data_IF_583004041043
#
_entry.id   IF_583004041043
#
_cell.length_a   1.000
_cell.length_b   1.000
_cell.length_c   1.000
_cell.angle_alpha   90.00
_cell.angle_beta   90.00
_cell.angle_gamma   90.00
#
_symmetry.space_group_name_H-M   'P 1'
#
loop_
_entity.id
_entity.type
_entity.pdbx_description
1 polymer ?
#
# COMPACT_ATOMS: atom_id res chain seq x y z
N UNK A 1 13.84 44.20 40.01
CA UNK A 1 15.13 44.57 40.14
C UNK A 1 15.71 43.76 38.52
N UNK A 2 16.29 44.56 37.63
CA UNK A 2 17.02 44.59 36.88
C UNK A 2 17.14 43.22 36.19
N UNK A 3 18.15 42.81 35.06
CA UNK A 3 18.29 43.71 33.59
C UNK A 3 18.55 42.61 32.94
N UNK A 4 17.49 42.83 31.53
CA UNK A 4 18.52 43.05 30.36
C UNK A 4 19.39 42.97 29.44
N UNK A 5 19.76 41.79 28.89
CA UNK A 5 20.73 41.99 27.76
C UNK A 5 20.56 41.45 26.34
N UNK A 6 20.06 42.39 25.16
CA UNK A 6 19.95 42.26 24.29
C UNK A 6 21.01 42.07 23.32
N UNK A 7 21.42 40.83 22.36
CA UNK A 7 22.45 40.99 21.16
C UNK A 7 21.78 40.55 20.01
N UNK A 8 21.40 41.08 19.24
CA UNK A 8 21.26 41.34 17.82
C UNK A 8 22.33 41.42 17.01
N UNK A 9 22.36 41.28 15.64
CA UNK A 9 23.23 40.76 14.47
C UNK A 9 23.85 39.56 13.80
N UNK A 10 23.96 39.16 12.61
CA UNK A 10 23.82 39.79 11.33
C UNK A 10 23.16 39.00 10.91
N UNK A 11 22.83 39.69 9.20
CA UNK A 11 21.84 39.23 7.89
C UNK A 11 23.22 38.98 7.31
N UNK A 12 23.30 38.48 6.14
CA UNK A 12 24.43 37.72 5.29
C UNK A 12 23.20 37.77 4.36
N UNK A 13 22.71 38.34 3.11
CA UNK A 13 22.25 38.33 1.66
C UNK A 13 23.34 37.72 1.22
N UNK A 14 23.31 37.58 0.29
CA UNK A 14 24.27 37.35 -1.19
C UNK A 14 23.28 36.05 -2.30
N UNK A 15 23.23 36.40 -2.87
CA UNK A 15 22.95 37.24 -4.69
C UNK A 15 22.91 36.35 -5.59
N UNK A 16 21.50 36.50 -6.13
CA UNK A 16 20.95 35.97 -7.16
C UNK A 16 22.15 35.79 -8.89
N UNK A 17 22.40 35.26 -9.70
CA UNK A 17 22.33 35.06 -10.56
C UNK A 17 21.09 34.29 -11.26
N UNK A 18 20.70 35.21 -12.13
CA UNK A 18 19.87 34.81 -13.53
C UNK A 18 20.86 34.26 -14.84
N UNK A 19 20.51 33.40 -15.31
CA UNK A 19 21.26 33.04 -16.55
C UNK A 19 20.07 32.60 -17.30
N UNK A 20 19.36 33.87 -18.47
CA UNK A 20 18.87 33.60 -19.70
C UNK A 20 19.72 33.40 -20.98
N UNK A 21 19.42 32.77 -21.54
CA UNK A 21 19.69 33.15 -22.99
C UNK A 21 19.40 31.77 -23.63
N UNK A 22 18.11 31.84 -24.74
CA UNK A 22 18.71 33.03 -25.76
C UNK A 22 17.67 31.79 -27.01
N UNK A 23 16.58 32.10 -27.24
CA UNK A 23 15.83 30.98 -29.04
C UNK A 23 17.23 31.57 -30.06
N UNK A 24 17.07 30.42 -30.98
CA UNK A 24 17.45 30.09 -32.49
C UNK A 24 16.63 29.55 -33.41
N UNK A 25 15.64 30.35 -33.68
CA UNK A 25 14.64 30.24 -35.24
C UNK A 25 15.14 29.72 -36.19
N UNK A 26 14.54 28.44 -36.99
CA UNK A 26 15.36 28.30 -38.54
C UNK A 26 14.07 27.18 -39.26
N UNK A 27 13.26 28.55 -39.78
CA UNK A 27 12.18 28.12 -40.82
C UNK A 27 12.94 28.17 -41.81
N UNK A 28 12.70 27.04 -42.59
CA UNK A 28 13.09 27.27 -44.07
C UNK A 28 12.36 25.87 -45.19
N UNK A 29 11.28 26.23 -45.30
CA UNK A 29 10.57 26.50 -46.61
C UNK A 29 10.33 25.58 -47.86
N UNK A 30 9.84 25.02 -48.43
CA UNK A 30 9.36 24.91 -49.85
C UNK A 30 10.02 24.07 -50.56
N UNK A 31 8.84 23.45 -51.49
CA UNK A 31 9.31 22.94 -52.59
C UNK A 31 8.85 21.68 -53.43
N UNK A 32 7.64 21.56 -53.77
CA UNK A 32 6.36 21.75 -55.22
C UNK A 32 7.52 20.24 -55.73
N UNK A 33 6.06 19.30 -56.43
CA UNK A 33 6.06 18.75 -57.43
C UNK A 33 6.68 18.43 -58.19
N UNK A 34 5.91 16.57 -58.27
CA UNK A 34 6.03 16.40 -60.16
C UNK A 34 6.45 14.56 -60.37
N UNK A 35 4.87 14.01 -60.35
CA UNK A 35 4.72 12.77 -61.51
C UNK A 35 5.51 11.60 -61.22
N UNK A 36 4.69 10.69 -61.23
CA UNK A 36 4.74 9.14 -61.77
C UNK A 36 5.83 8.34 -62.38
N UNK A 37 5.67 7.51 -61.75
CA UNK A 37 5.45 6.14 -62.28
C UNK A 37 6.18 4.74 -61.63
N UNK A 38 5.18 3.59 -61.59
CA UNK A 38 5.51 2.55 -61.91
C UNK A 38 6.86 1.82 -61.93
N UNK A 39 7.22 1.05 -60.78
CA UNK A 39 7.14 -0.66 -61.22
C UNK A 39 8.20 -1.23 -60.26
N UNK A 40 7.47 -2.53 -59.66
CA UNK A 40 7.94 -3.81 -59.10
C UNK A 40 9.41 -4.36 -58.55
N UNK A 41 9.61 -4.91 -57.82
CA UNK A 41 10.00 -6.41 -57.43
C UNK A 41 10.77 -5.58 -56.33
N UNK A 42 10.85 -6.75 -55.55
CA UNK A 42 11.24 -7.24 -54.56
C UNK A 42 12.67 -7.18 -53.82
N UNK A 43 12.46 -7.44 -52.69
CA UNK A 43 14.11 -7.44 -52.21
C UNK A 43 14.19 -7.39 -50.41
N UNK A 44 14.15 -8.09 -49.31
CA UNK A 44 14.34 -8.37 -48.26
C UNK A 44 14.78 -7.43 -47.47
N UNK A 45 14.42 -7.41 -46.38
CA UNK A 45 15.08 -7.34 -44.79
C UNK A 45 15.62 -6.07 -44.53
N UNK A 46 15.13 -5.13 -43.37
CA UNK A 46 15.43 -4.90 -42.18
C UNK A 46 15.18 -4.05 -41.44
N UNK A 47 14.45 -5.11 -40.25
CA UNK A 47 13.71 -4.18 -39.34
C UNK A 47 14.55 -4.03 -38.51
N UNK A 48 14.77 -2.47 -38.21
CA UNK A 48 15.29 -1.62 -37.39
C UNK A 48 13.88 -1.51 -36.57
N UNK A 49 13.57 -2.28 -35.51
CA UNK A 49 12.26 -2.32 -34.20
C UNK A 49 12.80 -0.48 -33.50
N UNK A 50 12.00 0.16 -34.33
CA UNK A 50 12.39 1.57 -32.87
C UNK A 50 11.02 0.99 -31.91
N UNK A 51 11.82 0.59 -31.14
CA UNK A 51 10.75 0.38 -29.80
C UNK A 51 10.15 2.04 -29.19
N UNK A 52 8.30 1.53 -29.52
CA UNK A 52 7.52 2.35 -29.71
C UNK A 52 7.08 1.99 -28.14
N UNK A 53 7.65 3.46 -27.17
CA UNK A 53 7.07 3.66 -26.30
C UNK A 53 5.63 3.41 -25.68
N UNK A 54 5.54 2.26 -25.30
CA UNK A 54 4.36 1.94 -24.95
C UNK A 54 3.15 2.92 -24.44
N UNK A 55 2.30 3.05 -25.35
CA UNK A 55 1.07 3.99 -25.15
C UNK A 55 -0.05 3.09 -24.27
N UNK A 56 -0.11 3.13 -23.22
CA UNK A 56 -0.96 2.57 -21.86
C UNK A 56 -1.74 2.55 -22.66
N UNK A 57 -2.32 0.91 -23.07
CA UNK A 57 -3.24 0.98 -23.20
C UNK A 57 -4.60 1.53 -22.72
N UNK A 58 -5.54 2.34 -22.58
CA UNK A 58 -6.54 3.00 -22.58
C UNK A 58 -7.43 1.83 -21.77
N UNK A 59 -8.49 1.91 -20.48
CA UNK A 59 -9.36 0.61 -20.41
C UNK A 59 -10.26 0.59 -21.57
N UNK A 60 -10.52 -0.64 -21.85
CA UNK A 60 -11.69 -0.81 -23.02
C UNK A 60 -13.27 -1.18 -21.71
N UNK A 61 -13.99 -0.29 -21.88
CA UNK A 61 -15.09 -0.89 -21.23
C UNK A 61 -16.21 -1.54 -22.32
N UNK A 62 -16.89 -2.19 -21.28
CA UNK A 62 -17.09 -2.66 -20.08
C UNK A 62 -15.75 -3.83 -19.38
N UNK A 63 -15.90 -3.81 -18.23
CA UNK A 63 -14.48 -4.51 -17.79
C UNK A 63 -15.03 -5.72 -16.77
N UNK A 64 -15.25 -6.63 -16.78
CA UNK A 64 -15.64 -7.83 -16.30
C UNK A 64 -14.38 -8.35 -14.70
N UNK A 65 -14.63 -8.16 -13.55
CA UNK A 65 -13.93 -8.67 -12.79
C UNK A 65 -14.24 -9.12 -11.58
N UNK A 66 -13.91 -10.54 -11.40
CA UNK A 66 -14.27 -11.83 -10.77
C UNK A 66 -13.79 -11.14 -9.06
N UNK A 67 -14.85 -11.26 -8.46
CA UNK A 67 -14.27 -10.89 -7.19
C UNK A 67 -13.99 -12.04 -5.95
N UNK A 68 -13.61 -12.10 -4.79
CA UNK A 68 -12.80 -12.49 -3.94
C UNK A 68 -14.01 -13.46 -3.07
N UNK A 69 -15.28 -12.82 -3.51
CA UNK A 69 -16.69 -13.85 -3.28
C UNK A 69 -16.81 -14.91 -4.87
N UNK A 70 -16.51 -15.32 -5.24
CA UNK A 70 -16.62 -15.67 -6.49
C UNK A 70 -17.84 -14.90 -7.71
N UNK A 71 -17.87 -14.17 -7.81
CA UNK A 71 -19.17 -13.26 -8.66
C UNK A 71 -18.13 -12.29 -9.28
N UNK A 72 -18.69 -12.65 -10.30
CA UNK A 72 -18.45 -11.66 -11.56
C UNK A 72 -18.80 -10.30 -11.45
N UNK A 73 -18.03 -9.36 -11.67
CA UNK A 73 -18.46 -7.99 -11.75
C UNK A 73 -18.53 -6.97 -12.91
N UNK A 74 -19.62 -6.61 -13.68
CA UNK A 74 -19.11 -6.50 -14.70
C UNK A 74 -19.15 -4.62 -14.54
N UNK A 75 -18.08 -3.85 -15.00
CA UNK A 75 -17.95 -2.19 -14.74
C UNK A 75 -18.33 -1.57 -16.02
N UNK A 76 -19.37 -1.19 -16.23
CA UNK A 76 -19.89 -1.12 -17.85
C UNK A 76 -19.16 0.31 -18.21
N UNK A 77 -18.41 1.35 -17.57
CA UNK A 77 -17.95 2.46 -17.95
C UNK A 77 -16.59 3.10 -16.81
N UNK A 78 -15.89 3.68 -16.98
CA UNK A 78 -14.87 4.15 -16.09
C UNK A 78 -15.52 4.92 -14.82
N UNK A 79 -15.32 4.06 -13.88
CA UNK A 79 -15.89 5.14 -12.10
C UNK A 79 -15.63 5.92 -12.30
N UNK A 80 -16.64 6.95 -11.41
CA UNK A 80 -16.16 8.34 -11.60
C UNK A 80 -16.71 8.54 -9.97
N UNK A 81 -17.33 7.75 -9.15
CA UNK A 81 -17.90 8.06 -7.73
C UNK A 81 -17.51 6.76 -7.43
N UNK A 82 -16.52 6.35 -6.61
CA UNK A 82 -16.28 5.29 -5.82
C UNK A 82 -16.56 5.34 -4.54
N UNK A 83 -17.36 4.49 -3.68
CA UNK A 83 -17.55 4.12 -2.20
C UNK A 83 -16.47 3.21 -1.95
N UNK A 84 -15.67 3.49 -0.86
CA UNK A 84 -14.65 1.82 -0.42
C UNK A 84 -15.63 1.38 1.07
N UNK A 85 -15.68 0.62 1.05
CA UNK A 85 -16.59 0.37 2.73
C UNK A 85 -15.40 -0.30 3.37
N UNK A 86 -13.94 -0.22 3.05
CA UNK A 86 -12.77 -0.44 3.91
C UNK A 86 -11.28 0.29 3.80
N UNK A 87 -11.39 1.15 4.90
CA UNK A 87 -10.05 1.71 5.00
C UNK A 87 -8.96 1.26 4.60
N UNK A 88 -8.89 0.00 4.10
CA UNK A 88 -7.20 -0.74 4.19
C UNK A 88 -7.27 -0.25 2.53
N UNK A 89 -8.42 -0.81 1.79
CA UNK A 89 -8.43 -0.43 0.17
C UNK A 89 -8.41 0.93 -0.14
N UNK A 90 -8.91 1.91 0.66
CA UNK A 90 -8.94 3.19 0.27
C UNK A 90 -7.42 3.98 -0.18
N UNK A 91 -6.79 3.45 1.09
CA UNK A 91 -5.06 4.07 0.57
C UNK A 91 -4.66 3.10 -0.74
N UNK A 92 -5.02 2.12 -1.18
CA UNK A 92 -4.52 1.85 -2.39
C UNK A 92 -5.16 2.61 -3.54
N UNK A 93 -6.69 2.77 -3.59
CA UNK A 93 -7.43 3.46 -4.83
C UNK A 93 -7.12 4.84 -4.34
N UNK A 94 -6.69 5.64 -3.39
CA UNK A 94 -5.72 6.12 -3.24
C UNK A 94 -4.42 6.67 -4.05
N UNK A 95 -3.83 5.69 -4.22
CA UNK A 95 -2.51 5.42 -4.75
C UNK A 95 -2.19 5.33 -6.52
N UNK A 96 -3.48 5.00 -6.79
CA UNK A 96 -4.41 4.82 -8.10
C UNK A 96 -4.55 6.21 -8.57
N UNK A 97 -4.94 7.51 -7.94
CA UNK A 97 -5.48 8.16 -8.46
C UNK A 97 -7.31 8.31 -8.39
N UNK A 98 -7.00 7.01 -7.97
CA UNK A 98 -8.82 6.75 -8.18
C UNK A 98 -9.97 7.76 -7.59
N UNK A 99 -10.96 7.76 -7.82
CA UNK A 99 -11.79 8.72 -7.99
C UNK A 99 -12.59 8.68 -6.83
N UNK A 100 -12.35 7.90 -5.43
CA UNK A 100 -12.79 7.54 -4.29
C UNK A 100 -13.77 8.88 -3.68
N UNK A 101 -14.86 8.89 -3.39
CA UNK A 101 -15.85 9.87 -2.52
C UNK A 101 -16.16 10.08 -1.23
N UNK A 102 -16.24 8.94 -0.89
CA UNK A 102 -16.31 8.47 0.77
C UNK A 102 -15.57 6.84 0.87
N UNK A 103 -15.60 7.01 2.34
CA UNK A 103 -14.70 5.26 2.65
C UNK A 103 -15.01 5.59 3.99
N UNK A 104 -15.37 4.44 4.72
CA UNK A 104 -15.44 3.57 6.02
C UNK A 104 -14.60 4.06 6.91
N UNK A 105 -14.07 4.87 7.86
CA UNK A 105 -13.27 5.03 8.92
C UNK A 105 -12.23 3.59 9.46
N UNK A 106 -11.47 3.45 10.06
CA UNK A 106 -10.96 2.24 10.91
C UNK A 106 -12.02 2.41 12.38
N UNK A 107 -12.32 1.36 12.61
CA UNK A 107 -13.20 1.07 13.76
C UNK A 107 -12.70 1.70 14.81
N UNK A 108 -11.15 1.82 15.70
CA UNK A 108 -10.51 2.14 16.18
C UNK A 108 -9.61 3.71 15.65
N UNK A 109 -10.07 4.89 16.55
CA UNK A 109 -9.34 5.95 16.00
C UNK A 109 -7.73 5.81 16.98
N UNK A 110 -6.82 5.97 16.75
CA UNK A 110 -5.53 6.27 17.44
C UNK A 110 -4.87 6.83 17.02
N UNK A 111 -3.56 7.17 17.31
CA UNK A 111 -2.05 7.70 16.77
C UNK A 111 -2.12 7.03 14.99
N UNK A 112 -2.87 6.41 14.66
CA UNK A 112 -2.43 5.82 13.37
C UNK A 112 -3.17 6.26 12.60
N UNK A 113 -4.32 6.68 13.31
CA UNK A 113 -5.51 7.73 12.26
C UNK A 113 -5.63 9.11 12.59
N UNK A 114 -6.28 9.75 11.37
CA UNK A 114 -6.67 11.38 11.59
C UNK A 114 -8.00 11.47 12.81
N UNK A 115 -8.33 13.02 12.52
CA UNK A 115 -9.92 12.93 12.79
C UNK A 115 -10.84 11.92 12.46
N UNK A 116 -11.01 11.81 11.31
CA UNK A 116 -11.76 11.14 9.98
C UNK A 116 -11.74 9.24 10.57
N UNK A 117 -10.93 9.16 10.83
CA UNK A 117 -10.64 7.76 11.28
C UNK A 117 -9.70 6.70 10.18
N UNK A 118 -9.17 7.97 9.59
CA UNK A 118 -8.38 7.67 8.03
C UNK A 118 -6.97 7.34 8.54
N UNK A 119 -6.33 6.49 8.18
CA UNK A 119 -4.45 5.90 8.14
C UNK A 119 -3.94 7.83 8.04
N UNK A 120 -3.38 8.05 9.10
CA UNK A 120 -2.05 9.35 8.69
C UNK A 120 -1.34 8.88 7.18
N UNK A 121 -0.98 7.79 6.83
CA UNK A 121 -0.05 7.17 5.66
C UNK A 121 -0.88 8.08 4.29
N UNK A 122 -2.07 8.28 4.51
CA UNK A 122 -2.46 8.65 2.91
C UNK A 122 -3.82 10.00 3.26
N UNK A 123 -4.00 9.69 4.51
CA UNK A 123 -5.07 10.75 5.24
C UNK A 123 -5.31 12.65 4.78
N UNK A 124 -3.64 12.69 4.57
CA UNK A 124 -3.51 14.36 3.68
C UNK A 124 -4.09 13.66 2.77
N UNK A 125 -3.98 12.68 1.85
CA UNK A 125 -3.97 12.76 0.22
C UNK A 125 -5.98 12.44 0.31
N UNK A 126 -6.24 12.31 0.94
CA UNK A 126 -8.30 11.81 1.25
C UNK A 126 -8.64 13.13 1.50
N UNK A 127 -8.21 14.29 2.49
CA UNK A 127 -8.40 15.36 2.53
C UNK A 127 -8.65 16.03 1.39
N UNK A 128 -7.22 16.28 0.71
CA UNK A 128 -7.38 17.02 -0.32
C UNK A 128 -7.91 16.20 -1.60
N UNK A 129 -8.85 15.23 -2.36
CA UNK A 129 -9.38 14.73 -2.30
C UNK A 129 -10.86 14.91 -1.99
N UNK A 130 -10.77 15.45 -0.91
CA UNK A 130 -12.64 16.17 -0.68
C UNK A 130 -12.86 14.36 -0.10
N UNK A 131 -12.87 13.34 0.09
CA UNK A 131 -12.84 12.27 0.74
C UNK A 131 -13.64 12.17 1.87
N UNK A 132 -15.11 11.88 2.05
CA UNK A 132 -16.30 11.86 3.48
C UNK A 132 -15.23 10.73 4.00
N UNK A 133 -15.78 10.25 4.89
CA UNK A 133 -15.88 9.56 6.42
C UNK A 133 -17.28 8.94 6.13
N UNK A 134 -17.28 7.84 6.24
CA UNK A 134 -18.94 7.31 6.41
C UNK A 134 -18.82 6.76 7.18
N UNK A 135 -19.64 6.83 8.67
CA UNK A 135 -19.85 5.78 9.56
C UNK A 135 -21.17 5.07 9.23
N UNK A 136 -21.03 3.35 8.99
CA UNK A 136 -22.31 2.52 8.68
C UNK A 136 -22.52 1.47 9.78
N UNK A 137 -23.16 1.07 10.51
CA UNK A 137 -23.03 -0.25 10.94
C UNK A 137 -23.68 -1.22 10.11
N UNK A 138 -23.97 -2.56 10.68
CA UNK A 138 -24.28 -3.74 9.68
C UNK A 138 -25.92 -3.66 9.13
N UNK A 139 -26.80 -2.44 9.65
CA UNK A 139 -28.01 -2.84 9.23
C UNK A 139 -27.79 -1.35 8.28
N UNK A 140 -27.34 -0.34 8.49
CA UNK A 140 -27.41 0.74 8.01
C UNK A 140 -26.38 1.15 6.68
N UNK A 141 -25.53 0.47 6.19
CA UNK A 141 -23.97 0.97 5.75
C UNK A 141 -24.42 0.99 4.14
N UNK A 142 -25.42 -0.17 3.51
CA UNK A 142 -26.16 -0.06 2.71
C UNK A 142 -26.54 1.57 2.30
N UNK A 143 -27.15 2.12 3.33
CA UNK A 143 -28.12 3.55 3.19
C UNK A 143 -27.48 4.40 2.72
N UNK A 144 -26.75 4.16 4.11
CA UNK A 144 -24.97 5.66 3.95
C UNK A 144 -24.12 5.33 2.61
N UNK A 145 -23.53 4.24 2.42
CA UNK A 145 -23.28 4.02 0.93
C UNK A 145 -24.07 4.54 -0.32
N UNK A 146 -25.42 4.23 -0.51
CA UNK A 146 -26.20 5.19 -1.35
C UNK A 146 -26.49 6.84 -1.50
N UNK A 147 -26.24 7.15 -0.07
CA UNK A 147 -26.27 8.75 0.09
C UNK A 147 -25.09 9.41 -0.71
N UNK A 148 -23.90 8.91 -0.78
CA UNK A 148 -22.83 8.93 -2.09
C UNK A 148 -22.98 9.18 -3.47
N UNK A 149 -24.07 8.17 -4.03
CA UNK A 149 -24.07 8.09 -5.30
C UNK A 149 -23.05 6.98 -6.10
N UNK A 150 -22.61 6.45 -5.31
CA UNK A 150 -21.52 5.61 -5.96
C UNK A 150 -22.00 5.19 -7.65
N UNK A 151 -20.66 4.88 -8.74
CA UNK A 151 -20.60 3.91 -9.56
C UNK A 151 -19.91 2.94 -9.52
N UNK A 152 -19.66 2.70 -8.15
CA UNK A 152 -18.45 1.35 -8.00
C UNK A 152 -18.42 1.73 -6.57
N UNK A 153 -18.56 -0.06 -5.83
CA UNK A 153 -18.70 -0.15 -4.00
C UNK A 153 -17.30 -1.28 -4.10
N UNK A 154 -16.53 -0.91 -3.44
CA UNK A 154 -15.13 -1.54 -3.16
C UNK A 154 -15.30 -2.17 -1.46
N UNK A 155 -15.35 -3.71 -1.42
CA UNK A 155 -15.73 -4.08 -0.35
C UNK A 155 -14.35 -4.91 0.22
N UNK A 156 -13.73 -4.91 1.18
CA UNK A 156 -12.74 -5.77 1.82
C UNK A 156 -13.46 -7.16 2.72
N UNK A 157 -13.31 -8.68 1.90
CA UNK A 157 -13.48 -9.61 2.31
C UNK A 157 -12.93 -10.43 3.61
N UNK A 158 -11.96 -9.85 4.10
CA UNK A 158 -10.85 -10.13 5.34
C UNK A 158 -10.73 -8.85 5.57
N UNK A 159 -10.30 -9.05 7.67
CA UNK A 159 -9.75 -7.48 8.12
C UNK A 159 -11.16 -7.30 9.48
N UNK A 160 -10.41 -6.19 10.15
CA UNK A 160 -11.45 -5.69 10.40
C UNK A 160 -12.30 -4.81 10.11
N UNK A 161 -12.21 -4.27 8.94
CA UNK A 161 -12.24 -3.26 7.87
C UNK A 161 -13.36 -3.93 7.29
N UNK A 162 -13.47 -5.57 7.16
CA UNK A 162 -14.55 -6.15 6.51
C UNK A 162 -15.64 -5.61 6.23
N UNK A 163 -16.66 -5.71 5.23
CA UNK A 163 -18.11 -5.50 4.85
C UNK A 163 -19.07 -6.89 4.52
N UNK A 164 -18.05 -7.82 4.21
CA UNK A 164 -18.79 -8.65 3.83
C UNK A 164 -20.16 -9.14 4.06
N UNK A 165 -20.81 -9.27 5.38
CA UNK A 165 -21.34 -9.76 6.07
C UNK A 165 -23.18 -8.07 5.14
N UNK A 166 -22.96 -7.13 4.73
CA UNK A 166 -23.54 -6.63 4.32
C UNK A 166 -23.89 -6.49 2.33
N UNK A 167 -22.42 -7.10 1.84
CA UNK A 167 -22.39 -7.57 0.97
C UNK A 167 -23.74 -7.30 -0.06
N UNK A 168 -24.99 -8.52 0.33
CA UNK A 168 -25.98 -8.52 -0.67
C UNK A 168 -26.58 -7.15 -0.36
N UNK A 169 -26.84 -6.23 0.67
CA UNK A 169 -27.70 -5.43 0.75
C UNK A 169 -26.99 -4.07 -0.07
N UNK A 170 -25.90 -3.99 -0.30
CA UNK A 170 -24.80 -3.61 -0.88
C UNK A 170 -25.21 -3.40 -2.26
N UNK A 171 -25.35 -4.69 -3.29
CA UNK A 171 -25.74 -5.56 -4.19
C UNK A 171 -26.73 -4.67 -4.98
N UNK A 172 -28.06 -4.32 -3.57
CA UNK A 172 -29.50 -4.53 -4.11
C UNK A 172 -29.53 -2.96 -4.28
N UNK A 173 -28.13 -2.04 -3.95
CA UNK A 173 -28.39 -0.68 -4.69
C UNK A 173 -28.19 -0.74 -6.51
N UNK A 174 -27.95 -1.71 -6.99
CA UNK A 174 -28.04 -2.07 -8.50
C UNK A 174 -26.23 -0.93 -8.90
N UNK A 175 -25.50 -0.93 -7.89
CA UNK A 175 -23.88 -0.35 -8.30
C UNK A 175 -23.12 -1.99 -8.03
N UNK A 176 -22.34 -2.06 -9.28
CA UNK A 176 -21.26 -2.92 -9.39
C UNK A 176 -20.59 -2.84 -7.25
N UNK A 177 -20.46 -4.22 -7.33
CA UNK A 177 -20.01 -4.30 -5.66
C UNK A 177 -18.83 -5.08 -5.89
N UNK A 178 -17.54 -4.83 -5.97
CA UNK A 178 -16.67 -5.66 -6.06
C UNK A 178 -15.57 -6.14 -4.58
N UNK A 179 -15.62 -7.42 -4.07
CA UNK A 179 -14.93 -7.87 -3.09
C UNK A 179 -13.61 -8.29 -3.06
N UNK A 180 -13.19 -7.38 -2.52
CA UNK A 180 -11.60 -7.71 -2.20
C UNK A 180 -11.16 -8.70 -1.08
N UNK A 181 -9.95 -9.63 -1.23
CA UNK A 181 -9.46 -10.31 -0.10
C UNK A 181 -8.28 -9.84 -0.17
N UNK A 182 -7.96 -8.64 0.52
CA UNK A 182 -6.81 -8.15 0.68
C UNK A 182 -5.13 -9.14 1.81
N UNK A 183 -6.02 -10.12 2.29
CA UNK A 183 -5.42 -11.18 3.26
C UNK A 183 -5.09 -12.00 2.84
N UNK A 184 -5.60 -12.61 1.57
CA UNK A 184 -5.03 -13.46 0.16
C UNK A 184 -4.23 -13.04 -0.71
N UNK A 185 -4.06 -12.22 -1.08
CA UNK A 185 -3.33 -11.40 -2.13
C UNK A 185 -2.36 -10.58 -1.94
N UNK A 186 -1.32 -10.51 -2.38
CA UNK A 186 -0.23 -9.65 -2.66
C UNK A 186 -0.99 -8.02 -2.50
N UNK A 187 -0.20 -7.13 -2.00
CA UNK A 187 -0.88 -5.55 -2.51
C UNK A 187 -0.57 -5.40 -4.01
N UNK A 188 0.60 -5.55 -4.78
CA UNK A 188 0.74 -5.81 -5.83
C UNK A 188 -0.40 -6.47 -6.56
N UNK A 189 -0.75 -7.35 -6.65
CA UNK A 189 -2.28 -8.14 -7.32
C UNK A 189 -3.08 -7.06 -6.79
N UNK A 190 -3.34 -7.04 -5.55
CA UNK A 190 -4.86 -5.97 -5.15
C UNK A 190 -4.53 -4.55 -5.54
N UNK A 191 -3.23 -4.18 -6.17
CA UNK A 191 -3.14 -2.80 -7.02
C UNK A 191 -3.45 -2.68 -7.88
N UNK A 192 -3.26 -3.82 -8.54
CA UNK A 192 -3.38 -4.19 -10.66
C UNK A 192 -5.27 -4.27 -10.45
N UNK A 193 -5.63 -5.55 -9.64
CA UNK A 193 -6.90 -6.08 -9.84
C UNK A 193 -7.98 -4.57 -9.91
N UNK A 194 -7.52 -3.62 -8.78
CA UNK A 194 -8.41 -2.23 -8.25
C UNK A 194 -7.98 -1.26 -9.55
N UNK A 195 -6.54 -1.33 -10.26
CA UNK A 195 -6.27 -0.41 -11.10
C UNK A 195 -6.78 -1.18 -12.81
N UNK A 196 -7.62 -2.26 -12.63
CA UNK A 196 -8.51 -2.68 -13.33
C UNK A 196 -9.85 -2.40 -13.07
N UNK A 197 -10.09 -2.16 -12.61
CA UNK A 197 -11.88 -1.79 -12.07
C UNK A 197 -12.03 -0.34 -11.98
N UNK A 198 -10.95 0.34 -12.04
CA UNK A 198 -11.01 1.78 -11.59
C UNK A 198 -10.43 2.40 -13.28
N UNK A 199 -10.04 1.69 -14.35
CA UNK A 199 -9.53 2.21 -15.62
C UNK A 199 -8.09 2.92 -15.25
N UNK A 200 -7.17 2.02 -14.32
CA UNK A 200 -5.64 3.07 -13.43
C UNK A 200 -5.24 1.74 -13.69
N UNK A 201 -4.92 1.33 -14.86
CA UNK A 201 -3.98 0.07 -15.09
C UNK A 201 -2.47 0.67 -15.22
N UNK A 202 -2.03 1.38 -15.99
CA UNK A 202 -1.06 2.06 -16.55
C UNK A 202 -0.42 2.95 -14.52
N UNK A 203 -1.44 3.59 -14.11
CA UNK A 203 -0.89 3.86 -12.54
C UNK A 203 -0.54 2.41 -11.81
N UNK A 204 -1.33 1.46 -11.60
CA UNK A 204 -1.62 0.48 -10.84
C UNK A 204 0.91 -0.28 -11.39
N UNK A 205 0.42 -0.45 -12.31
CA UNK A 205 1.84 -0.53 -13.28
C UNK A 205 3.01 0.18 -12.62
N UNK A 206 2.89 1.40 -12.57
CA UNK A 206 3.74 2.54 -12.39
C UNK A 206 3.83 2.50 -10.57
N UNK A 207 3.12 2.53 -9.85
CA UNK A 207 3.14 2.10 -8.34
C UNK A 207 4.26 1.06 -7.88
N UNK A 208 3.55 0.25 -8.54
CA UNK A 208 4.48 -1.38 -8.46
C UNK A 208 5.97 -1.23 -8.94
N UNK A 209 6.04 -0.65 -10.16
CA UNK A 209 7.50 -0.61 -10.39
C UNK A 209 8.69 0.35 -9.69
N UNK A 210 7.70 1.55 -9.01
CA UNK A 210 8.26 2.54 -8.36
C UNK A 210 8.68 1.55 -7.21
N UNK A 211 8.10 0.92 -6.26
CA UNK A 211 8.38 0.00 -5.32
C UNK A 211 9.31 -0.85 -5.32
N UNK A 212 9.47 -1.80 -6.54
CA UNK A 212 10.34 -2.46 -6.79
C UNK A 212 11.64 -1.82 -7.47
N UNK A 213 11.72 -0.47 -7.77
CA UNK A 213 12.70 0.16 -7.87
C UNK A 213 13.88 0.66 -6.53
N UNK A 214 12.22 1.54 -5.86
CA UNK A 214 12.80 1.53 -4.59
C UNK A 214 13.53 0.41 -3.59
N UNK A 215 12.58 -0.43 -3.74
CA UNK A 215 13.30 -1.60 -3.01
C UNK A 215 14.61 -2.00 -3.27
N UNK A 216 15.06 -2.40 -4.59
CA UNK A 216 16.06 -2.60 -5.05
C UNK A 216 17.26 -1.73 -4.74
N UNK A 217 16.96 -0.53 -4.82
CA UNK A 217 18.22 0.66 -4.56
C UNK A 217 18.20 0.39 -3.06
N UNK A 218 17.55 -0.04 -2.23
CA UNK A 218 17.64 -0.22 -0.81
C UNK A 218 18.11 -1.30 -0.25
N UNK A 219 18.36 -1.91 -0.92
CA UNK A 219 18.30 -3.59 -0.96
C UNK A 219 20.13 -3.80 -1.20
N UNK A 220 20.18 -2.79 -2.19
CA UNK A 220 22.11 -2.36 -2.59
C UNK A 220 22.63 -1.09 -1.36
N UNK A 221 22.04 -0.73 -1.04
CA UNK A 221 22.38 0.68 0.21
C UNK A 221 22.21 -0.18 1.77
N UNK A 222 22.13 -1.25 2.23
CA UNK A 222 21.52 -1.95 3.39
C UNK A 222 22.74 -2.83 3.41
N UNK A 223 23.12 -3.44 4.93
CA UNK A 223 23.84 -4.60 5.39
C UNK A 223 22.98 -5.49 5.93
N UNK A 224 22.10 -6.47 4.82
CA UNK A 224 21.49 -7.64 5.53
C UNK A 224 22.37 -8.50 6.62
N UNK A 225 21.57 -8.21 7.56
CA UNK A 225 21.90 -9.26 8.72
C UNK A 225 22.30 -10.54 8.72
N UNK A 226 23.68 -11.47 8.82
CA UNK A 226 23.47 -12.94 8.21
C UNK A 226 22.66 -13.31 9.11
N UNK A 227 21.98 -15.08 9.05
CA UNK A 227 21.11 -15.64 9.61
C UNK A 227 19.47 -15.31 9.46
N UNK A 228 18.62 -16.43 10.04
CA UNK A 228 17.24 -15.91 9.71
C UNK A 228 16.67 -14.80 10.72
N UNK A 229 15.50 -14.09 10.24
CA UNK A 229 15.02 -12.92 10.88
C UNK A 229 13.30 -13.33 11.27
N UNK A 230 13.25 -13.52 12.39
CA UNK A 230 11.81 -12.83 12.74
C UNK A 230 11.28 -11.77 12.72
N UNK A 231 9.89 -11.90 12.20
CA UNK A 231 9.04 -10.22 12.12
C UNK A 231 8.10 -10.26 12.66
N UNK A 232 7.53 -9.11 13.92
CA UNK A 232 6.44 -9.28 14.76
C UNK A 232 6.17 -7.95 15.20
N UNK A 233 5.05 -7.85 15.40
CA UNK A 233 4.66 -7.30 16.52
C UNK A 233 4.52 -7.26 18.12
N UNK A 234 4.40 -6.48 18.93
CA UNK A 234 4.26 -6.47 20.61
C UNK A 234 3.00 -5.67 20.75
N UNK A 235 2.09 -6.54 20.93
CA UNK A 235 0.29 -5.61 21.73
C UNK A 235 0.87 -5.33 22.88
N UNK A 236 0.93 -4.01 23.02
CA UNK A 236 1.01 -2.87 23.98
C UNK A 236 2.18 -3.61 24.80
N UNK A 237 1.92 -3.71 26.54
CA UNK A 237 3.59 -4.23 26.85
C UNK A 237 3.53 -5.68 26.55
N UNK A 238 3.42 -6.26 25.91
CA UNK A 238 3.80 -7.60 26.07
C UNK A 238 3.56 -8.75 26.90
N UNK A 239 2.95 -8.76 27.59
CA UNK A 239 1.76 -9.21 28.27
C UNK A 239 0.99 -10.54 27.91
N UNK A 240 0.56 -10.12 26.14
CA UNK A 240 0.55 -10.73 25.64
C UNK A 240 0.58 -11.67 24.77
N UNK A 241 2.04 -11.49 24.51
CA UNK A 241 3.07 -12.08 23.69
C UNK A 241 3.43 -11.27 22.68
N UNK A 242 3.02 -11.82 21.17
CA UNK A 242 3.25 -11.22 20.00
C UNK A 242 3.19 -11.62 18.83
N UNK A 243 2.60 -11.12 18.15
CA UNK A 243 2.22 -11.38 17.06
C UNK A 243 2.95 -11.26 15.40
N UNK A 244 3.39 -12.59 15.67
CA UNK A 244 4.70 -13.50 14.42
C UNK A 244 4.01 -13.06 13.10
N UNK A 245 4.54 -12.32 12.37
CA UNK A 245 4.15 -12.25 10.70
C UNK A 245 4.84 -13.85 10.08
N UNK A 246 3.96 -14.29 8.93
CA UNK A 246 4.65 -15.26 8.50
C UNK A 246 4.96 -14.68 7.02
N UNK A 247 5.19 -15.65 6.29
CA UNK A 247 5.57 -15.35 4.62
C UNK A 247 4.48 -14.09 3.56
N UNK A 248 3.32 -14.49 4.23
CA UNK A 248 2.35 -14.04 3.30
C UNK A 248 2.20 -12.55 3.85
N UNK A 249 2.88 -11.88 4.61
CA UNK A 249 2.75 -10.91 5.36
C UNK A 249 3.22 -10.07 4.72
N UNK A 250 2.70 -8.76 3.82
CA UNK A 250 3.38 -7.93 3.21
C UNK A 250 4.42 -7.25 3.53
N UNK A 251 4.77 -6.62 5.21
CA UNK A 251 5.86 -6.36 6.11
C UNK A 251 7.02 -7.26 5.66
N UNK A 252 6.79 -8.78 5.54
CA UNK A 252 7.51 -10.07 5.55
C UNK A 252 8.28 -10.14 3.72
N UNK A 253 7.67 -9.81 3.00
CA UNK A 253 7.73 -9.62 1.51
C UNK A 253 8.75 -8.20 1.31
N UNK A 254 8.31 -6.99 1.93
CA UNK A 254 9.17 -6.16 2.07
C UNK A 254 10.90 -6.67 2.40
N UNK A 255 11.00 -7.23 3.03
CA UNK A 255 11.99 -7.76 4.13
C UNK A 255 12.71 -8.69 3.33
N UNK A 256 11.87 -9.48 2.54
CA UNK A 256 12.56 -10.88 1.50
C UNK A 256 13.15 -9.87 0.35
N UNK A 257 12.40 -8.66 -0.24
CA UNK A 257 12.64 -8.18 -1.24
C UNK A 257 13.94 -7.37 -1.09
N UNK A 258 14.37 -7.07 0.46
CA UNK A 258 15.70 -6.37 0.60
C UNK A 258 16.66 -7.31 1.00
N UNK A 259 16.75 -8.38 0.71
CA UNK A 259 17.13 -9.88 0.73
C UNK A 259 17.82 -10.44 2.28
N UNK A 260 16.62 -10.15 3.38
CA UNK A 260 16.86 -11.19 4.31
C UNK A 260 16.06 -12.39 4.07
N UNK A 261 16.91 -13.27 4.75
CA UNK A 261 16.58 -14.32 5.35
C UNK A 261 14.91 -14.44 6.27
N UNK A 262 14.37 -14.98 6.22
CA UNK A 262 13.12 -15.13 6.99
C UNK A 262 13.03 -16.64 8.04
N UNK A 263 12.96 -16.69 9.05
CA UNK A 263 12.40 -17.23 10.10
C UNK A 263 11.04 -17.71 10.20
N UNK A 264 10.83 -19.03 9.51
CA UNK A 264 9.39 -19.71 10.10
C UNK A 264 8.82 -19.86 11.59
N UNK A 265 7.27 -19.71 11.84
CA UNK A 265 7.05 -20.01 13.42
C UNK A 265 6.82 -21.26 13.09
N UNK A 266 7.56 -22.13 14.00
CA UNK A 266 7.01 -23.56 14.77
C UNK A 266 5.63 -23.76 14.33
N UNK A 267 4.97 -24.96 13.65
CA UNK A 267 3.92 -25.26 13.86
C UNK A 267 3.10 -25.32 15.43
N UNK A 268 3.98 -26.20 16.01
CA UNK A 268 3.52 -26.23 17.46
C UNK A 268 3.63 -25.96 18.66
N UNK A 269 4.12 -24.25 17.76
CA UNK A 269 4.09 -23.00 18.99
C UNK A 269 2.62 -22.45 18.33
N UNK A 270 2.05 -22.23 17.02
CA UNK A 270 0.74 -21.33 16.86
C UNK A 270 -0.17 -21.86 17.56
N UNK A 271 -0.56 -20.47 18.45
CA UNK A 271 -1.72 -20.70 18.98
C UNK A 271 -3.17 -21.21 17.81
N UNK A 272 -4.40 -20.82 18.87
CA UNK A 272 -5.41 -21.24 18.29
C UNK A 272 -5.80 -19.46 17.16
N UNK A 273 -6.42 -20.47 15.95
CA UNK A 273 -6.38 -18.59 15.43
C UNK A 273 -7.12 -17.84 15.50
N UNK A 274 -7.10 -17.33 16.67
CA UNK A 274 -7.96 -16.15 17.58
C UNK A 274 -8.58 -14.87 16.82
N UNK A 275 -7.35 -14.95 15.49
CA UNK A 275 -7.35 -13.84 14.54
C UNK A 275 -8.07 -14.09 13.05
N UNK A 276 -8.83 -15.45 13.11
CA UNK A 276 -9.53 -15.63 11.99
C UNK A 276 -8.71 -16.59 11.55
N UNK A 277 -9.38 -16.47 9.26
CA UNK A 277 -8.05 -17.20 9.02
C UNK A 277 -7.27 -16.76 7.93
N UNK A 278 -6.77 -15.95 8.70
CA UNK A 278 -5.62 -15.04 8.30
C UNK A 278 -4.38 -16.24 8.46
N UNK A 279 -3.82 -15.82 7.02
CA UNK A 279 -2.56 -16.67 7.19
C UNK A 279 -0.68 -15.82 7.42
N UNK A 280 -1.28 -14.84 6.78
CA UNK A 280 -0.01 -13.51 7.15
C UNK A 280 0.55 -13.37 8.58
N UNK A 281 -0.29 -13.55 9.74
CA UNK A 281 -0.14 -13.34 11.64
C UNK A 281 -0.50 -14.65 11.92
N UNK A 282 0.48 -14.73 12.61
CA UNK A 282 0.08 -15.76 14.25
C UNK A 282 0.18 -14.77 15.48
N UNK A 283 -0.07 -15.36 16.38
CA UNK A 283 -0.26 -15.24 17.77
C UNK A 283 0.28 -16.54 18.74
N UNK A 284 1.02 -15.63 18.53
CA UNK A 284 2.39 -16.35 20.05
C UNK A 284 1.89 -16.13 21.36
N UNK A 285 1.59 -16.83 22.04
CA UNK A 285 1.06 -16.78 23.96
C UNK A 285 2.83 -16.37 24.61
N UNK A 286 2.74 -15.97 25.48
CA UNK A 286 4.01 -15.64 25.64
C UNK A 286 5.08 -16.59 26.47
N UNK A 287 4.64 -17.83 26.84
CA UNK A 287 5.43 -18.82 27.04
C UNK A 287 5.75 -19.30 25.55
N UNK A 288 4.96 -19.04 24.46
CA UNK A 288 5.65 -19.63 23.11
C UNK A 288 6.42 -18.69 22.40
N UNK A 289 6.32 -17.19 23.10
CA UNK A 289 7.09 -16.07 22.27
C UNK A 289 8.77 -16.66 21.92
N UNK A 290 9.49 -17.38 22.55
CA UNK A 290 11.10 -17.52 21.81
C UNK A 290 10.59 -19.07 21.66
N UNK A 291 10.42 -19.97 21.82
CA UNK A 291 9.77 -20.96 20.97
C UNK A 291 9.54 -20.53 19.22
N UNK A 292 8.71 -19.80 19.31
CA UNK A 292 8.08 -19.41 18.15
C UNK A 292 8.98 -18.19 17.41
N UNK A 293 9.58 -17.44 17.75
CA UNK A 293 10.75 -16.64 17.22
C UNK A 293 11.76 -17.19 17.24
N UNK A 294 12.44 -17.84 16.54
CA UNK A 294 13.38 -18.77 16.07
C UNK A 294 14.43 -18.42 15.39
N UNK A 295 13.91 -16.79 14.74
CA UNK A 295 15.10 -15.88 14.21
C UNK A 295 16.30 -15.62 14.96
N UNK A 296 18.00 -15.86 14.46
CA UNK A 296 19.09 -14.74 14.99
C UNK A 296 18.72 -13.51 15.41
N UNK A 297 17.96 -13.19 14.28
CA UNK A 297 17.64 -11.43 14.50
C UNK A 297 16.38 -11.15 14.39
N UNK A 298 15.84 -10.08 15.36
CA UNK A 298 14.43 -9.79 15.48
C UNK A 298 14.28 -8.69 14.65
N UNK A 299 13.20 -8.35 14.04
CA UNK A 299 12.11 -7.14 13.25
C UNK A 299 11.39 -6.88 14.20
N UNK A 300 11.33 -5.61 14.79
CA UNK A 300 9.85 -5.36 15.36
C UNK A 300 8.91 -4.25 14.72
N UNK A 301 7.95 -4.75 14.36
CA UNK A 301 7.29 -3.57 13.13
C UNK A 301 6.33 -2.81 14.12
N UNK A 302 6.23 -1.74 13.33
CA UNK A 302 5.15 -0.25 14.36
C UNK A 302 5.44 -0.69 16.21
N UNK A 303 6.87 -0.23 16.38
CA UNK A 303 7.48 -0.25 17.95
C UNK A 303 7.57 1.23 18.37
N UNK A 304 6.70 1.19 18.97
CA UNK A 304 6.06 2.66 20.06
C UNK A 304 7.15 2.14 21.00
N UNK A 305 7.58 3.26 22.06
CA UNK A 305 8.24 3.38 23.10
C UNK A 305 7.77 2.12 24.15
N UNK A 306 6.21 1.80 24.00
CA UNK A 306 5.84 0.63 24.88
C UNK A 306 6.30 -0.93 24.34
N UNK A 307 5.94 -0.79 22.96
CA UNK A 307 6.79 -2.21 22.47
C UNK A 307 8.36 -2.65 22.55
N UNK A 308 8.86 -1.09 22.91
CA UNK A 308 9.93 -1.22 22.60
C UNK A 308 10.77 -1.55 24.02
N UNK A 309 10.07 -0.99 25.18
CA UNK A 309 10.02 -1.18 26.48
C UNK A 309 9.78 -2.61 26.95
N UNK A 310 8.75 -3.21 26.40
CA UNK A 310 8.12 -4.58 26.47
C UNK A 310 8.97 -5.59 26.02
N UNK A 311 9.93 -5.48 24.80
CA UNK A 311 10.95 -6.28 24.05
C UNK A 311 12.62 -6.60 25.52
N UNK A 312 13.00 -5.54 25.73
CA UNK A 312 13.77 -4.76 26.41
C UNK A 312 13.65 -5.16 28.06
N UNK A 313 12.62 -5.67 28.43
CA UNK A 313 12.31 -5.48 30.11
C UNK A 313 11.47 -7.01 30.48
N UNK A 314 10.42 -6.53 29.49
CA UNK A 314 9.87 -8.06 29.87
C UNK A 314 10.26 -9.30 29.65
N UNK A 315 9.98 -9.77 30.74
CA UNK A 315 11.13 -11.69 31.10
C UNK A 315 10.70 -12.33 29.36
N UNK A 316 9.66 -12.19 29.46
CA UNK A 316 9.08 -13.12 27.73
C UNK A 316 9.67 -12.94 26.56
N UNK A 317 10.52 -11.71 26.60
CA UNK A 317 11.04 -11.20 25.43
C UNK A 317 12.91 -11.15 25.41
N UNK A 318 12.96 -10.67 26.57
CA UNK A 318 14.33 -9.95 27.49
C UNK A 318 15.57 -10.87 27.89
N UNK A 319 15.29 -12.25 27.73
CA UNK A 319 16.43 -13.25 27.90
C UNK A 319 16.58 -13.86 26.85
N UNK A 320 15.85 -13.51 25.30
CA UNK A 320 16.28 -13.93 24.56
C UNK A 320 17.48 -14.14 23.65
N UNK A 321 18.14 -14.57 22.58
CA UNK A 321 19.23 -14.27 22.65
C UNK A 321 19.58 -13.22 21.18
N UNK A 322 18.48 -12.68 20.47
CA UNK A 322 18.68 -11.34 19.99
C UNK A 322 18.36 -10.42 20.43
N UNK A 323 17.97 -10.37 21.67
CA UNK A 323 17.61 -8.79 22.88
C UNK A 323 19.46 -9.04 23.51
N UNK A 324 19.60 -10.09 24.04
CA UNK A 324 20.92 -9.77 24.60
C UNK A 324 22.01 -9.37 23.64
N UNK A 325 22.20 -9.87 22.10
CA UNK A 325 23.04 -10.09 21.36
C UNK A 325 22.59 -8.67 21.00
N UNK A 326 21.98 -7.61 21.06
CA UNK A 326 21.46 -6.15 20.03
C UNK A 326 21.52 -6.78 18.82
N UNK A 327 20.84 -7.62 18.41
CA UNK A 327 20.63 -8.28 16.82
C UNK A 327 18.68 -8.24 16.78
N UNK A 328 18.11 -6.68 17.25
CA UNK A 328 16.90 -6.61 17.32
C UNK A 328 16.82 -4.89 16.70
N UNK A 329 15.98 -4.71 15.68
CA UNK A 329 16.08 -3.79 14.74
C UNK A 329 14.29 -3.12 15.46
N UNK A 330 13.97 -1.77 15.40
CA UNK A 330 12.90 -1.77 15.81
C UNK A 330 12.10 -0.62 15.00
N UNK A 331 11.19 -0.77 13.77
CA UNK A 331 10.87 0.15 13.04
C UNK A 331 9.45 1.13 13.71
N UNK A 332 9.35 1.98 13.28
CA UNK A 332 8.49 2.77 13.83
C UNK A 332 7.22 2.85 13.64
N UNK A 333 6.02 2.93 13.95
CA UNK A 333 4.23 3.17 13.34
C UNK A 333 4.58 3.84 12.19
#
# INVERSE_FOLDING_TARGET
MNASTRRARRLRQGLVAVVAMVLSTGLAACGSSGSTSTSTAAGSAGASGAASAGASAEATWPVTIKGDDGVDVEIKAEPKSIVSTSVTLTGSLLALDAPVVASTPAKKKDEKTDDNGFFTQWSKQATDKGVKAIDGTEDNLAQTVAGDNPDLIIVAKTGQDSAVKVVESLRQLEVPVLVIDYGSHSWQDVTKTLGQATGRQAKADSVVKDYTTKAEKAKGAIAVPQGATSVFTVPGDGTKGANAFTEEAPQVQLLKDLGFTIATVPDNVKGDQSMGDRKDIVQLSPENVQAGLTGENWVVIAADETAKNAVTSNETFSSAAPVTGGKVQYMPP
#
